data_IF_349773855252
#
_entry.id   IF_349773855252
#
_cell.length_a   1.000
_cell.length_b   1.000
_cell.length_c   1.000
_cell.angle_alpha   90.00
_cell.angle_beta   90.00
_cell.angle_gamma   90.00
#
_symmetry.space_group_name_H-M   'P 1'
#
loop_
_entity.id
_entity.type
_entity.pdbx_description
1 polymer ?
#
# COMPACT_ATOMS: atom_id res chain seq x y z
N UNK A 1 16.31 -20.29 0.35
CA UNK A 1 16.30 -19.49 1.38
C UNK A 1 14.86 -19.61 2.59
N UNK A 2 16.01 -19.91 3.69
CA UNK A 2 14.69 -20.47 4.45
C UNK A 2 14.49 -18.85 4.96
N UNK A 3 13.31 -18.48 5.51
CA UNK A 3 12.99 -17.42 6.23
C UNK A 3 12.91 -17.47 7.67
N UNK A 4 13.81 -16.49 8.12
CA UNK A 4 13.58 -17.31 9.78
C UNK A 4 12.40 -17.21 10.48
N UNK A 5 11.91 -18.03 10.88
CA UNK A 5 10.50 -17.84 11.78
C UNK A 5 10.66 -16.42 12.69
N UNK A 6 9.41 -15.74 12.67
CA UNK A 6 8.91 -14.55 12.69
C UNK A 6 8.35 -14.68 14.14
N UNK A 7 9.72 -13.36 14.41
CA UNK A 7 10.08 -13.20 16.31
C UNK A 7 8.70 -12.35 16.21
N UNK A 8 7.50 -12.99 17.03
CA UNK A 8 6.59 -11.88 17.35
C UNK A 8 6.92 -11.37 19.27
N UNK A 9 8.21 -11.72 19.37
CA UNK A 9 8.58 -10.73 20.42
C UNK A 9 8.72 -9.58 20.64
N UNK A 10 9.38 -9.03 18.96
CA UNK A 10 9.17 -7.62 19.19
C UNK A 10 8.04 -7.17 18.60
N UNK A 11 6.64 -7.59 18.76
CA UNK A 11 5.49 -7.22 18.67
C UNK A 11 4.95 -7.26 20.15
N UNK A 12 4.65 -5.83 20.98
CA UNK A 12 4.02 -5.71 21.70
C UNK A 12 3.05 -5.25 21.58
N UNK A 13 1.95 -5.78 21.53
CA UNK A 13 0.39 -5.31 22.16
C UNK A 13 -0.04 -5.24 23.23
N UNK A 14 0.51 -4.27 23.18
CA UNK A 14 0.41 -3.07 25.22
C UNK A 14 -0.95 -2.82 25.12
N UNK A 15 -1.07 -2.67 26.19
CA UNK A 15 -2.52 -1.63 25.73
C UNK A 15 -2.56 -0.16 25.91
N UNK A 16 -0.96 0.22 25.28
CA UNK A 16 -0.64 1.39 25.48
C UNK A 16 0.40 1.67 24.63
N UNK A 17 -0.01 2.01 23.04
CA UNK A 17 1.27 1.85 22.15
C UNK A 17 1.35 3.18 22.05
N UNK A 18 0.36 4.16 22.03
CA UNK A 18 1.12 5.88 21.95
C UNK A 18 0.04 6.18 23.07
N UNK A 19 0.95 7.39 24.00
CA UNK A 19 0.39 8.40 25.25
C UNK A 19 -1.14 8.97 24.84
N UNK A 20 -2.76 8.28 25.53
CA UNK A 20 -3.73 8.34 25.25
C UNK A 20 -4.27 9.94 25.50
N UNK A 21 -3.52 10.90 26.09
CA UNK A 21 -3.69 12.10 25.68
C UNK A 21 -3.23 12.79 24.24
N UNK A 22 -2.75 12.00 23.59
CA UNK A 22 -2.67 12.70 22.15
C UNK A 22 -3.81 12.70 21.27
N UNK A 23 -4.51 13.80 21.12
CA UNK A 23 -5.69 13.62 20.40
C UNK A 23 -5.76 13.92 18.90
N UNK A 24 -6.01 12.62 18.02
CA UNK A 24 -5.85 12.37 16.63
C UNK A 24 -6.37 13.45 16.10
N UNK A 25 -7.59 13.79 16.43
CA UNK A 25 -7.80 14.94 15.66
C UNK A 25 -7.10 16.56 15.49
N UNK A 26 -6.57 16.64 16.92
CA UNK A 26 -5.09 17.42 17.11
C UNK A 26 -4.36 17.17 15.99
N UNK A 27 -3.36 15.77 16.09
CA UNK A 27 -2.54 15.81 14.73
C UNK A 27 -2.76 15.82 14.10
N UNK A 28 -4.29 15.63 12.91
CA UNK A 28 -5.02 15.80 12.00
C UNK A 28 -5.00 17.33 11.72
N UNK A 29 -5.50 17.80 12.34
CA UNK A 29 -4.86 19.67 12.09
C UNK A 29 -4.33 19.96 11.63
N UNK A 30 -2.96 19.67 12.70
CA UNK A 30 -1.71 20.14 12.98
C UNK A 30 -0.85 19.62 11.52
N UNK A 31 -1.22 18.69 11.34
CA UNK A 31 -0.28 18.04 9.36
C UNK A 31 -1.19 19.01 8.71
N UNK A 32 -2.22 19.39 8.78
CA UNK A 32 -2.47 20.70 7.44
C UNK A 32 -1.46 22.20 8.05
N UNK A 33 -1.41 21.99 8.75
CA UNK A 33 -0.42 23.26 9.17
C UNK A 33 0.97 23.03 8.88
N UNK A 34 1.77 21.44 9.55
CA UNK A 34 3.00 21.03 9.27
C UNK A 34 3.50 21.05 7.41
N UNK A 35 2.13 20.31 6.91
CA UNK A 35 1.87 20.46 5.53
C UNK A 35 1.12 21.36 4.87
N UNK A 36 1.10 22.31 3.58
CA UNK A 36 0.07 23.66 3.60
C UNK A 36 -0.83 22.50 2.74
N UNK A 37 -2.22 22.37 2.75
CA UNK A 37 -3.05 21.64 1.77
C UNK A 37 -3.00 20.39 1.64
N UNK A 38 -2.30 19.34 2.98
CA UNK A 38 -2.54 18.12 3.48
C UNK A 38 -3.80 17.29 3.53
N UNK A 39 -4.32 16.82 3.17
CA UNK A 39 -5.93 15.98 3.49
C UNK A 39 -5.23 14.62 3.78
N UNK A 40 -5.36 14.08 5.17
CA UNK A 40 -5.57 13.09 6.04
C UNK A 40 -6.35 12.01 5.56
N UNK A 41 -5.87 11.18 4.92
CA UNK A 41 -6.89 10.00 4.45
C UNK A 41 -6.73 8.52 5.34
N UNK A 42 -5.67 8.58 6.06
CA UNK A 42 -5.68 7.04 6.76
C UNK A 42 -4.86 7.93 7.57
N UNK A 43 -4.75 7.11 9.09
CA UNK A 43 -3.84 7.48 10.27
C UNK A 43 -3.06 5.83 10.18
N UNK A 44 -1.80 5.47 10.57
CA UNK A 44 -1.05 4.39 10.88
C UNK A 44 -0.89 4.95 12.49
N UNK A 45 -1.22 3.87 13.41
CA UNK A 45 -1.02 3.86 15.18
C UNK A 45 0.20 3.10 14.93
N UNK A 46 1.52 3.59 15.74
CA UNK A 46 2.40 2.37 16.04
C UNK A 46 2.02 0.93 16.37
N UNK A 47 2.78 -0.16 15.84
CA UNK A 47 2.38 -1.35 16.49
C UNK A 47 3.67 -1.75 16.95
N UNK A 48 4.98 -1.58 16.99
CA UNK A 48 6.00 -1.82 17.46
C UNK A 48 6.80 -0.83 18.35
N UNK A 49 7.53 -1.04 19.40
CA UNK A 49 8.24 0.20 20.31
C UNK A 49 8.96 1.32 19.81
N UNK A 50 9.70 1.26 18.31
CA UNK A 50 10.32 2.28 17.38
C UNK A 50 9.26 2.87 16.35
N UNK A 51 8.28 2.51 16.41
CA UNK A 51 7.26 2.86 15.18
C UNK A 51 6.58 4.38 15.84
N UNK A 52 5.93 5.33 14.48
CA UNK A 52 5.25 6.69 15.31
C UNK A 52 3.90 6.73 14.71
N UNK A 53 3.07 7.61 15.08
CA UNK A 53 1.55 7.92 14.35
C UNK A 53 2.41 8.61 13.36
N UNK A 54 1.78 7.53 12.22
CA UNK A 54 1.88 8.30 10.82
C UNK A 54 0.50 8.39 9.75
N UNK A 55 0.56 9.58 9.46
CA UNK A 55 -0.70 10.36 8.85
C UNK A 55 -0.22 10.09 7.35
N UNK A 56 -1.20 9.60 6.66
CA UNK A 56 -1.39 8.84 5.17
C UNK A 56 -2.17 9.93 3.93
N UNK A 57 -1.92 10.78 3.40
CA UNK A 57 -2.83 11.92 2.78
C UNK A 57 -1.88 12.23 1.63
N UNK A 58 -2.66 13.24 0.63
CA UNK A 58 -2.72 14.05 -0.38
C UNK A 58 -2.66 15.40 -0.74
N UNK A 59 -1.91 15.66 -1.44
CA UNK A 59 -2.08 17.46 -1.26
C UNK A 59 -3.77 17.70 -2.45
N UNK A 60 -4.02 18.78 -2.75
CA UNK A 60 -4.44 19.28 -3.82
C UNK A 60 -3.89 19.34 -5.34
N UNK A 61 -2.73 19.74 -5.19
CA UNK A 61 -1.92 19.91 -6.23
C UNK A 61 -1.16 18.55 -6.84
N UNK A 62 -1.38 17.68 -5.52
CA UNK A 62 -0.48 16.10 -6.03
C UNK A 62 -1.07 15.78 -7.61
N UNK A 63 -0.07 15.53 -8.27
CA UNK A 63 -0.62 14.82 -9.58
C UNK A 63 -1.34 13.64 -9.20
N UNK A 64 -2.81 13.03 -10.28
CA UNK A 64 -3.34 12.03 -10.06
C UNK A 64 -2.45 10.98 -10.64
N UNK A 65 -1.45 10.82 -10.69
CA UNK A 65 -0.40 9.69 -11.11
C UNK A 65 -0.15 9.02 -9.72
N UNK A 66 0.32 9.83 -8.72
CA UNK A 66 0.33 9.29 -7.33
C UNK A 66 -0.72 8.81 -6.55
N UNK A 67 0.01 7.66 -5.61
CA UNK A 67 -1.37 7.41 -4.54
C UNK A 67 -1.74 8.16 -4.06
N UNK A 68 -2.80 8.39 -3.24
CA UNK A 68 -3.57 9.29 -2.37
C UNK A 68 -3.30 9.00 -0.75
N UNK A 69 -2.02 8.25 -0.95
CA UNK A 69 -1.28 7.58 0.40
C UNK A 69 0.31 7.70 0.48
N UNK A 70 0.11 8.89 -0.59
CA UNK A 70 1.98 8.48 -0.97
C UNK A 70 2.79 9.67 -0.14
N UNK A 71 2.07 11.19 0.35
CA UNK A 71 2.88 12.47 1.22
C UNK A 71 2.02 11.62 2.75
N UNK A 72 3.07 11.88 3.63
CA UNK A 72 2.84 11.26 4.85
C UNK A 72 3.62 12.44 5.62
N UNK A 73 3.09 12.39 7.08
CA UNK A 73 3.35 13.25 8.14
C UNK A 73 3.39 12.36 9.14
N UNK A 74 4.69 12.34 10.54
CA UNK A 74 5.08 11.26 11.45
C UNK A 74 5.39 12.59 12.55
N UNK A 75 3.96 11.95 13.59
CA UNK A 75 4.66 12.32 15.20
C UNK A 75 5.00 11.19 16.09
N UNK A 76 5.65 11.94 17.10
CA UNK A 76 6.15 10.90 18.00
C UNK A 76 5.26 10.28 18.59
N UNK A 77 4.66 9.68 19.24
CA UNK A 77 3.69 8.55 19.87
C UNK A 77 3.68 8.78 21.26
N UNK A 78 4.84 9.36 21.85
CA UNK A 78 4.28 10.32 23.17
C UNK A 78 4.25 11.81 23.70
N UNK A 79 5.58 12.17 22.81
CA UNK A 79 5.05 13.64 22.65
C UNK A 79 4.74 14.60 21.63
N UNK A 80 3.64 13.86 20.22
CA UNK A 80 3.16 14.45 19.56
C UNK A 80 3.73 15.88 18.81
N UNK A 81 5.11 15.31 18.93
CA UNK A 81 6.17 16.36 18.47
C UNK A 81 6.15 15.96 16.98
N UNK A 82 6.37 16.82 15.73
CA UNK A 82 6.75 16.32 14.39
C UNK A 82 7.74 15.74 14.05
N UNK A 83 8.14 14.26 13.62
CA UNK A 83 9.45 13.93 13.53
C UNK A 83 9.70 14.03 12.06
N UNK A 84 8.54 13.75 11.33
CA UNK A 84 9.09 13.62 9.87
C UNK A 84 8.27 14.30 8.39
N UNK A 85 8.49 14.86 7.42
CA UNK A 85 7.45 15.61 6.67
C UNK A 85 7.96 15.54 5.11
N UNK A 86 7.51 14.07 4.49
CA UNK A 86 7.52 13.54 3.33
C UNK A 86 6.37 13.96 2.69
N UNK A 87 6.88 14.99 1.18
CA UNK A 87 5.83 15.48 0.30
C UNK A 87 5.96 14.95 -1.00
N UNK A 88 5.24 14.17 -1.52
CA UNK A 88 5.57 13.29 -2.82
C UNK A 88 5.97 14.31 -3.90
N UNK A 89 5.63 15.40 -3.83
CA UNK A 89 5.82 16.21 -4.81
C UNK A 89 7.75 16.64 -4.45
N UNK A 90 8.20 16.30 -3.69
CA UNK A 90 9.31 17.08 -3.21
C UNK A 90 10.52 15.98 -3.26
N UNK A 91 9.93 14.56 -3.30
CA UNK A 91 10.40 13.27 -3.18
C UNK A 91 11.33 12.84 -4.29
N UNK A 92 12.02 12.18 -4.50
CA UNK A 92 13.13 11.72 -5.29
C UNK A 92 12.10 11.19 -6.54
N UNK A 93 13.07 10.97 -7.50
CA UNK A 93 12.34 10.35 -8.86
C UNK A 93 11.93 8.92 -8.77
N UNK A 94 12.95 8.56 -7.63
CA UNK A 94 12.60 6.74 -7.40
C UNK A 94 10.95 6.75 -6.79
N UNK A 95 10.93 7.73 -5.73
CA UNK A 95 9.66 7.67 -4.72
C UNK A 95 8.55 7.90 -5.66
N UNK A 96 8.91 8.59 -6.54
CA UNK A 96 7.80 9.04 -7.71
C UNK A 96 7.09 8.36 -8.13
N UNK A 97 8.32 7.67 -8.86
CA UNK A 97 7.86 6.52 -9.71
C UNK A 97 7.09 5.21 -8.60
N UNK A 98 7.48 4.49 -7.85
CA UNK A 98 7.09 3.68 -6.99
C UNK A 98 5.93 4.06 -6.52
N UNK A 99 5.48 5.61 -6.17
CA UNK A 99 3.95 6.03 -6.06
C UNK A 99 2.79 5.65 -7.13
N UNK A 100 3.74 6.24 -8.15
CA UNK A 100 2.65 5.32 -10.01
C UNK A 100 2.41 4.47 -10.08
N UNK A 101 3.87 3.31 -9.67
CA UNK A 101 3.55 1.72 -9.93
C UNK A 101 2.30 1.39 -9.03
N UNK A 102 2.58 1.56 -7.77
CA UNK A 102 1.94 1.12 -6.78
C UNK A 102 0.24 1.01 -7.32
N UNK A 103 -0.38 2.86 -7.50
CA UNK A 103 -1.50 3.10 -7.89
C UNK A 103 -2.06 2.28 -9.39
N UNK A 104 -0.83 2.32 -10.43
CA UNK A 104 -1.04 1.51 -11.47
C UNK A 104 -1.24 0.14 -11.66
N UNK A 105 -0.41 -0.83 -10.26
CA UNK A 105 -1.05 -2.35 -10.13
C UNK A 105 -1.99 -2.25 -9.74
N UNK A 106 -3.15 -1.54 -8.80
CA UNK A 106 -3.94 -1.64 -8.38
C UNK A 106 -5.29 -1.47 -9.14
N UNK A 107 -4.51 -0.79 -10.52
CA UNK A 107 -5.90 -0.50 -11.44
C UNK A 107 -6.44 0.95 -10.71
N UNK A 108 -6.10 1.44 -9.67
CA UNK A 108 -6.86 2.49 -8.87
C UNK A 108 -7.09 3.88 -9.62
N UNK A 109 -6.89 4.11 -11.08
CA UNK A 109 -6.94 5.24 -11.76
C UNK A 109 -8.85 5.63 -11.90
N UNK A 110 -9.23 4.49 -12.70
CA UNK A 110 -10.69 4.61 -13.42
C UNK A 110 -11.19 3.30 -13.64
N UNK A 111 -12.43 3.20 -13.44
CA UNK A 111 -13.49 2.06 -13.93
C UNK A 111 -12.58 0.77 -15.24
N UNK A 112 -12.63 1.85 -16.22
CA UNK A 112 -11.43 1.21 -17.11
C UNK A 112 -10.27 0.33 -17.10
N UNK A 113 -9.28 0.98 -16.36
CA UNK A 113 -8.14 0.40 -16.23
C UNK A 113 -8.48 -1.35 -14.72
N UNK A 114 -9.60 -0.76 -14.25
CA UNK A 114 -10.28 -2.02 -13.47
C UNK A 114 -10.49 -3.10 -14.06
N UNK A 115 -11.33 -2.93 -15.15
CA UNK A 115 -11.64 -3.90 -15.68
C UNK A 115 -10.86 -4.45 -16.86
N UNK A 116 -9.56 -3.65 -17.65
CA UNK A 116 -8.50 -4.39 -17.94
C UNK A 116 -7.52 -5.11 -17.19
N UNK A 117 -7.26 -4.54 -15.89
CA UNK A 117 -6.41 -5.66 -14.74
C UNK A 117 -7.37 -6.88 -14.83
N UNK A 118 -8.81 -6.91 -14.52
CA UNK A 118 -9.41 -8.33 -14.65
C UNK A 118 -9.22 -8.91 -15.53
N UNK A 119 -9.41 -8.25 -16.99
CA UNK A 119 -8.86 -9.13 -18.25
C UNK A 119 -7.40 -10.02 -17.88
N UNK A 120 -6.67 -9.34 -17.72
CA UNK A 120 -5.53 -9.99 -17.46
C UNK A 120 -5.27 -10.73 -16.42
N UNK A 121 -6.39 -10.74 -15.09
CA UNK A 121 -6.19 -11.48 -14.54
C UNK A 121 -7.21 -13.40 -14.83
N UNK A 122 -7.80 -13.00 -15.59
CA UNK A 122 -8.48 -13.88 -16.49
C UNK A 122 -7.16 -15.21 -17.55
N UNK A 123 -5.97 -14.12 -17.77
CA UNK A 123 -5.15 -15.42 -18.70
C UNK A 123 -4.67 -16.25 -18.04
N UNK A 124 -4.40 -16.62 -16.51
CA UNK A 124 -3.93 -17.56 -16.20
C UNK A 124 -4.89 -18.19 -16.13
N UNK A 125 -6.32 -18.57 -16.44
CA UNK A 125 -7.12 -19.12 -16.00
C UNK A 125 -7.56 -19.74 -17.18
N UNK A 126 -7.72 -18.86 -18.55
CA UNK A 126 -8.16 -19.57 -19.81
C UNK A 126 -6.37 -20.13 -20.23
N UNK A 127 -5.40 -19.90 -19.98
CA UNK A 127 -4.18 -21.13 -20.17
C UNK A 127 -4.45 -21.74 -19.36
N UNK A 128 -5.02 -22.28 -18.20
CA UNK A 128 -4.98 -23.62 -17.31
C UNK A 128 -6.34 -24.70 -18.34
N UNK A 129 -7.31 -23.68 -18.57
CA UNK A 129 -8.17 -24.20 -19.36
C UNK A 129 -7.70 -24.97 -20.54
N UNK A 130 -6.63 -23.99 -21.20
CA UNK A 130 -6.47 -24.24 -22.46
C UNK A 130 -5.28 -26.04 -22.55
N UNK A 131 -4.33 -25.89 -21.71
CA UNK A 131 -3.59 -26.96 -21.31
C UNK A 131 -4.25 -28.05 -20.60
N UNK A 132 -5.48 -27.76 -20.13
CA UNK A 132 -5.93 -29.23 -19.72
C UNK A 132 -6.60 -29.75 -21.34
N UNK A 133 -7.12 -28.78 -21.89
CA UNK A 133 -7.66 -29.53 -23.01
C UNK A 133 -7.35 -30.00 -24.18
N UNK A 134 -5.70 -29.55 -24.14
CA UNK A 134 -4.68 -30.05 -24.64
C UNK A 134 -3.86 -31.34 -24.23
N UNK A 135 -4.06 -31.55 -22.94
CA UNK A 135 -3.41 -32.79 -22.27
C UNK A 135 -4.52 -33.84 -22.83
N UNK A 136 -5.36 -33.64 -22.61
CA UNK A 136 -6.92 -34.64 -23.10
C UNK A 136 -6.93 -35.26 -24.12
N UNK A 137 -6.41 -33.69 -25.24
CA UNK A 137 -6.52 -34.43 -26.38
C UNK A 137 -5.47 -35.17 -26.66
N UNK A 138 -4.11 -34.83 -26.33
CA UNK A 138 -3.28 -35.83 -26.96
C UNK A 138 -2.92 -37.05 -26.35
N UNK A 139 -3.77 -37.20 -25.10
CA UNK A 139 -3.91 -38.34 -23.90
C UNK A 139 -4.70 -39.37 -25.10
N UNK A 140 -5.92 -38.90 -25.36
CA UNK A 140 -7.16 -39.89 -26.32
C UNK A 140 -6.22 -40.22 -27.43
N UNK A 141 -5.35 -39.82 -28.05
CA UNK A 141 -4.52 -39.63 -29.34
C UNK A 141 -3.72 -40.93 -29.24
N UNK A 142 -2.99 -40.79 -28.07
CA UNK A 142 -1.95 -41.90 -27.79
C UNK A 142 -2.87 -43.33 -27.48
N UNK A 143 -3.97 -43.46 -27.03
CA UNK A 143 -4.73 -44.48 -26.86
C UNK A 143 -5.17 -45.29 -28.06
N UNK A 144 -5.87 -44.54 -29.02
CA UNK A 144 -6.05 -44.75 -30.39
C UNK A 144 -5.56 -45.48 -30.96
N UNK A 145 -3.53 -45.19 -31.15
CA UNK A 145 -2.90 -45.63 -31.50
C UNK A 145 -2.17 -47.33 -31.35
N UNK A 146 -2.59 -47.70 -29.69
CA UNK A 146 -1.94 -48.62 -28.97
C UNK A 146 -3.21 -49.49 -29.60
#
# INVERSE_FOLDING_TARGET
>A
MFMPPFDNSKFVIGPQIYDKNISIDTLVQKAATDMPGFRTHYVSFPFFEGANITLYGQKPSQSFLHSQYSSTVSYDKNSANLIDVKDIELASKTDKFLSTFRRAHYGDYNPATRFFWFLCGLAPLALSVSGIYLWIKRSNFKRRKR
#
